data_IF_007947000847
#
_entry.id   IF_007947000847
#
_cell.length_a   1.000
_cell.length_b   1.000
_cell.length_c   1.000
_cell.angle_alpha   90.00
_cell.angle_beta   90.00
_cell.angle_gamma   90.00
#
_symmetry.space_group_name_H-M   'P 1'
#
loop_
_entity.id
_entity.type
_entity.pdbx_description
1 polymer ?
#
# COMPACT_ATOMS: atom_id res chain seq x y z
N UNK A 1 2.15 -56.73 54.92
CA UNK A 1 2.59 -55.89 54.84
C UNK A 1 2.78 -54.25 55.15
N UNK A 2 3.86 -54.21 55.13
CA UNK A 2 4.36 -52.92 56.75
C UNK A 2 3.67 -51.85 56.63
N UNK A 3 2.99 -51.29 57.71
CA UNK A 3 2.50 -49.98 58.14
C UNK A 3 3.20 -48.44 57.71
N UNK A 4 4.64 -48.66 57.55
CA UNK A 4 5.84 -47.73 57.52
C UNK A 4 5.51 -47.72 55.97
N UNK A 5 5.86 -48.69 54.94
CA UNK A 5 5.69 -48.51 53.80
C UNK A 5 4.48 -47.85 53.04
N UNK A 6 3.20 -48.16 53.90
CA UNK A 6 1.91 -46.81 53.56
C UNK A 6 2.47 -45.47 53.86
N UNK A 7 3.03 -45.24 54.65
CA UNK A 7 3.12 -44.21 55.18
C UNK A 7 3.72 -43.29 54.39
N UNK A 8 4.81 -44.08 53.80
CA UNK A 8 6.16 -43.01 52.95
C UNK A 8 5.18 -43.32 51.69
N UNK A 9 4.51 -44.03 51.27
CA UNK A 9 3.65 -43.83 49.73
C UNK A 9 2.43 -42.73 50.17
N UNK A 10 1.94 -42.83 51.07
CA UNK A 10 0.80 -41.18 50.98
C UNK A 10 1.15 -40.06 51.17
N UNK A 11 2.55 -39.79 51.76
CA UNK A 11 4.17 -38.61 52.17
C UNK A 11 4.30 -38.38 50.70
N UNK A 12 4.45 -39.18 49.59
CA UNK A 12 5.17 -38.92 48.06
C UNK A 12 4.16 -38.39 47.69
N UNK A 13 2.56 -39.36 47.57
CA UNK A 13 1.48 -38.54 46.62
C UNK A 13 0.88 -37.49 47.01
N UNK A 14 1.43 -37.09 48.32
CA UNK A 14 1.05 -36.20 49.05
C UNK A 14 1.73 -34.79 48.61
N UNK A 15 3.01 -34.98 48.91
CA UNK A 15 4.14 -34.33 47.75
C UNK A 15 3.98 -33.84 46.50
N UNK A 16 3.58 -34.86 45.84
CA UNK A 16 2.98 -34.86 44.24
C UNK A 16 2.31 -34.36 43.90
N UNK A 17 0.78 -33.93 44.89
CA UNK A 17 -0.07 -33.63 44.97
C UNK A 17 0.26 -32.11 45.33
N UNK A 18 1.11 -31.41 46.08
CA UNK A 18 1.40 -30.24 46.50
C UNK A 18 2.16 -29.98 45.10
N UNK A 19 3.01 -30.74 44.98
CA UNK A 19 4.25 -29.43 43.64
C UNK A 19 3.32 -29.43 42.54
N UNK A 20 2.45 -30.41 42.05
CA UNK A 20 1.52 -29.86 40.55
C UNK A 20 0.55 -28.81 41.07
N UNK A 21 -0.09 -28.68 42.61
CA UNK A 21 -1.26 -27.61 43.09
C UNK A 21 -0.05 -26.43 43.01
N UNK A 22 0.97 -25.90 43.32
CA UNK A 22 2.04 -25.32 43.27
C UNK A 22 2.23 -24.58 42.01
N UNK A 23 2.69 -25.93 40.88
CA UNK A 23 2.88 -25.12 39.30
C UNK A 23 1.71 -24.56 39.09
N UNK A 24 0.44 -25.35 39.31
CA UNK A 24 -0.82 -25.13 38.66
C UNK A 24 -1.47 -23.25 39.03
N UNK A 25 -0.90 -22.86 40.36
CA UNK A 25 -1.05 -21.73 40.75
C UNK A 25 -0.10 -20.70 40.22
N UNK A 26 1.56 -21.55 39.99
CA UNK A 26 2.35 -20.65 39.38
C UNK A 26 1.48 -20.04 37.86
N UNK A 27 1.10 -21.12 36.95
CA UNK A 27 0.39 -20.94 35.38
C UNK A 27 -0.91 -20.22 35.65
N UNK A 28 -1.52 -20.16 36.53
CA UNK A 28 -2.29 -19.22 37.08
C UNK A 28 -1.98 -17.80 36.89
N UNK A 29 -1.45 -17.25 37.65
CA UNK A 29 -0.57 -16.06 38.13
C UNK A 29 -0.03 -15.74 36.91
N UNK A 30 0.76 -16.68 36.34
CA UNK A 30 1.57 -15.74 35.35
C UNK A 30 0.47 -15.43 33.91
N UNK A 31 -0.72 -16.61 34.08
CA UNK A 31 -1.02 -16.40 32.77
C UNK A 31 -1.96 -14.64 33.58
N UNK A 32 -2.85 -14.92 34.47
CA UNK A 32 -3.79 -13.29 35.22
C UNK A 32 -2.31 -11.96 34.77
N UNK A 33 -1.23 -12.55 35.29
CA UNK A 33 -0.29 -11.56 34.65
C UNK A 33 -0.53 -10.86 33.27
N UNK A 34 0.11 -11.88 32.07
CA UNK A 34 -0.08 -11.36 30.95
C UNK A 34 -1.50 -10.85 30.47
N UNK A 35 -2.68 -11.52 30.48
CA UNK A 35 -3.83 -11.04 30.51
C UNK A 35 -4.20 -9.59 30.97
N UNK A 36 -4.19 -9.28 32.41
CA UNK A 36 -4.03 -7.97 32.78
C UNK A 36 -3.21 -6.55 32.37
N UNK A 37 -1.48 -6.90 32.58
CA UNK A 37 -0.61 -6.18 32.04
C UNK A 37 -0.46 -6.30 30.61
N UNK A 38 -0.62 -6.97 29.51
CA UNK A 38 -0.31 -7.13 28.56
C UNK A 38 -1.05 -7.19 27.33
N UNK A 39 -2.44 -7.71 27.59
CA UNK A 39 -3.65 -7.77 27.07
C UNK A 39 -3.68 -6.51 25.80
N UNK A 40 -3.64 -5.96 26.10
CA UNK A 40 -4.12 -4.44 25.00
C UNK A 40 -3.10 -4.88 24.19
N UNK A 41 -1.59 -4.64 24.35
CA UNK A 41 -0.43 -4.85 22.91
C UNK A 41 -0.44 -6.42 22.61
N UNK A 42 -0.79 -7.37 23.13
CA UNK A 42 -1.46 -8.39 22.45
C UNK A 42 -2.94 -8.71 21.49
N UNK A 43 -3.32 -7.83 21.97
CA UNK A 43 -4.47 -7.84 20.92
C UNK A 43 -4.36 -6.74 20.22
N UNK A 44 -3.68 -5.55 19.85
CA UNK A 44 -2.78 -4.89 19.07
C UNK A 44 -1.89 -5.97 18.10
N UNK A 45 -1.58 -6.35 18.60
CA UNK A 45 -0.68 -7.32 17.57
C UNK A 45 -1.09 -8.37 16.89
N UNK A 46 -2.19 -8.89 17.80
CA UNK A 46 -3.20 -9.80 16.97
C UNK A 46 -3.80 -9.45 15.92
N UNK A 47 -4.81 -7.92 15.96
CA UNK A 47 -5.16 -6.67 14.84
C UNK A 47 -4.33 -6.49 14.13
N UNK A 48 -3.23 -6.34 13.86
CA UNK A 48 -2.29 -5.96 13.09
C UNK A 48 -1.47 -7.34 12.57
N UNK A 49 -1.82 -8.53 12.78
CA UNK A 49 -1.73 -9.68 12.18
C UNK A 49 -2.91 -10.05 11.28
N UNK A 50 -3.93 -9.74 11.67
CA UNK A 50 -5.42 -10.24 11.26
C UNK A 50 -5.80 -9.00 9.89
N UNK A 51 -5.15 -8.26 10.31
CA UNK A 51 -5.65 -6.78 9.07
C UNK A 51 -4.69 -6.29 8.86
N UNK A 52 -4.97 -6.21 7.50
CA UNK A 52 -3.85 -5.34 6.52
C UNK A 52 -4.47 -4.20 5.94
N UNK A 53 -4.11 -2.59 6.60
CA UNK A 53 -4.18 -1.89 5.78
C UNK A 53 -3.60 -1.45 4.57
N UNK A 54 -4.43 -1.05 3.56
CA UNK A 54 -3.92 -0.56 2.40
C UNK A 54 -4.56 0.83 2.16
N UNK A 55 -3.22 1.60 2.22
CA UNK A 55 -3.71 3.13 1.47
C UNK A 55 -4.47 3.23 0.40
N UNK A 56 -5.44 4.02 0.04
CA UNK A 56 -6.45 4.64 -0.53
C UNK A 56 -5.85 6.28 -0.87
N UNK A 57 -5.09 6.06 -2.20
CA UNK A 57 -4.84 7.05 -2.32
C UNK A 57 -5.84 8.60 -2.71
N UNK A 58 -5.22 9.40 -2.36
CA UNK A 58 -6.62 10.56 -3.35
C UNK A 58 -6.51 11.13 -4.53
N UNK A 59 -7.24 11.57 -4.94
CA UNK A 59 -6.83 12.55 -6.11
C UNK A 59 -6.29 13.88 -5.45
N UNK A 60 -5.05 14.49 -6.40
CA UNK A 60 -4.52 15.55 -6.33
C UNK A 60 -5.29 16.94 -7.32
N UNK A 61 -5.21 18.03 -5.98
CA UNK A 61 -6.31 18.69 -6.76
C UNK A 61 -6.08 19.53 -7.97
N UNK A 62 -6.65 19.82 -8.75
CA UNK A 62 -6.42 20.53 -9.96
C UNK A 62 -5.37 21.72 -9.85
N UNK A 63 -5.14 21.81 -10.72
CA UNK A 63 -4.06 23.27 -11.03
C UNK A 63 -4.75 23.91 -12.38
N UNK A 64 -5.34 24.95 -12.38
CA UNK A 64 -6.52 25.80 -13.67
C UNK A 64 -5.74 27.13 -13.90
N UNK A 65 -5.79 27.51 -14.82
CA UNK A 65 -5.41 28.72 -15.08
C UNK A 65 -6.22 29.70 -14.60
N UNK A 66 -6.01 31.42 -15.07
CA UNK A 66 -7.22 32.42 -14.31
C UNK A 66 -8.43 32.12 -15.60
N UNK A 67 -8.57 31.44 -16.66
CA UNK A 67 -10.05 31.29 -17.09
C UNK A 67 -10.09 29.72 -17.10
N UNK A 68 -9.96 29.38 -16.37
CA UNK A 68 -10.40 27.53 -15.70
C UNK A 68 -10.16 26.25 -16.59
N UNK A 69 -9.09 26.70 -17.04
CA UNK A 69 -8.06 26.06 -18.32
C UNK A 69 -7.30 24.68 -17.16
N UNK A 70 -7.42 23.53 -17.29
CA UNK A 70 -6.60 22.49 -16.48
C UNK A 70 -5.22 22.60 -16.72
N UNK A 71 -4.18 22.77 -16.23
CA UNK A 71 -2.94 23.16 -16.20
C UNK A 71 -1.93 21.90 -15.84
N UNK A 72 -2.84 21.15 -14.67
CA UNK A 72 -2.15 19.81 -13.66
C UNK A 72 -3.31 19.26 -13.67
N UNK A 73 -3.61 18.02 -13.94
CA UNK A 73 -5.08 17.48 -13.17
C UNK A 73 -4.60 15.99 -12.69
N UNK A 74 -5.48 14.94 -11.81
CA UNK A 74 -5.70 13.87 -11.64
C UNK A 74 -6.32 13.25 -12.75
N UNK A 75 -5.50 11.97 -13.47
CA UNK A 75 -6.35 11.06 -14.14
C UNK A 75 -6.58 9.53 -13.67
N UNK A 76 -7.25 8.62 -13.24
CA UNK A 76 -7.25 7.25 -12.83
C UNK A 76 -5.93 6.43 -14.04
N UNK A 77 -4.95 6.11 -13.52
CA UNK A 77 -4.06 5.08 -14.45
C UNK A 77 -4.23 3.65 -13.29
N UNK A 78 -5.09 3.21 -14.32
CA UNK A 78 -4.34 1.63 -13.97
C UNK A 78 -2.84 0.74 -13.19
N UNK A 79 -2.89 0.15 -12.88
CA UNK A 79 -1.35 -0.18 -12.01
C UNK A 79 -1.32 -1.79 -12.35
N UNK A 80 -0.54 -2.59 -12.27
CA UNK A 80 -0.31 -3.98 -12.02
C UNK A 80 0.77 -4.35 -10.64
N UNK A 81 0.49 -4.67 -9.84
CA UNK A 81 1.24 -4.88 -8.48
C UNK A 81 1.01 -6.81 -8.36
N UNK A 82 2.36 -7.22 -7.35
CA UNK A 82 2.19 -8.63 -7.24
C UNK A 82 1.74 -8.51 -5.58
N UNK A 83 1.86 -9.89 -5.20
CA UNK A 83 1.71 -10.22 -3.93
C UNK A 83 2.30 -11.80 -4.00
N UNK A 84 4.04 -11.35 -3.67
CA UNK A 84 4.60 -12.36 -3.82
C UNK A 84 4.29 -13.70 -3.35
N UNK A 85 3.94 -13.74 -1.93
CA UNK A 85 3.44 -14.79 -1.02
C UNK A 85 2.43 -15.79 -1.82
N UNK A 86 1.46 -15.21 -2.81
CA UNK A 86 0.71 -15.59 -3.46
C UNK A 86 0.88 -15.94 -4.91
N UNK A 87 2.06 -15.88 -5.93
CA UNK A 87 2.35 -16.34 -6.65
C UNK A 87 3.43 -17.85 -6.78
N UNK A 88 2.55 -18.47 -7.06
CA UNK A 88 2.66 -20.23 -7.14
C UNK A 88 4.10 -20.54 -7.99
N UNK A 89 4.23 -19.81 -9.34
CA UNK A 89 5.54 -20.10 -10.17
C UNK A 89 5.86 -18.81 -10.26
N UNK A 90 6.78 -18.19 -10.24
CA UNK A 90 7.46 -16.54 -9.80
C UNK A 90 7.88 -16.67 -11.49
N UNK A 91 9.04 -17.89 -11.99
CA UNK A 91 9.58 -18.05 -13.00
C UNK A 91 8.32 -17.47 -14.16
N UNK A 92 7.45 -18.78 -14.08
CA UNK A 92 6.48 -18.39 -15.45
C UNK A 92 5.62 -17.26 -15.19
N UNK A 93 5.09 -16.75 -13.86
CA UNK A 93 4.54 -15.54 -14.27
C UNK A 93 5.60 -14.52 -14.57
N UNK A 94 6.84 -14.70 -14.45
CA UNK A 94 7.27 -13.33 -14.81
C UNK A 94 7.68 -13.33 -16.42
N UNK A 95 7.82 -14.40 -17.06
CA UNK A 95 7.99 -15.28 -18.12
C UNK A 95 6.47 -14.36 -18.83
N UNK A 96 5.00 -14.37 -18.47
CA UNK A 96 4.19 -14.37 -18.93
C UNK A 96 3.97 -13.02 -19.43
N UNK A 97 4.39 -11.89 -18.40
CA UNK A 97 4.08 -10.99 -17.61
C UNK A 97 5.01 -9.64 -18.49
N UNK A 98 5.76 -10.38 -18.52
CA UNK A 98 7.44 -9.25 -19.52
C UNK A 98 6.83 -8.80 -20.55
N UNK A 99 5.76 -9.66 -21.84
CA UNK A 99 5.76 -9.15 -22.77
C UNK A 99 4.10 -7.98 -23.05
N UNK A 100 3.48 -8.49 -21.49
CA UNK A 100 2.52 -7.47 -21.75
C UNK A 100 2.40 -6.72 -20.84
N UNK A 101 3.82 -6.06 -20.52
CA UNK A 101 3.94 -5.34 -19.38
C UNK A 101 5.31 -4.27 -20.26
N UNK A 102 5.83 -5.09 -20.95
CA UNK A 102 7.59 -4.21 -21.85
C UNK A 102 8.64 -3.93 -20.56
N UNK A 103 8.33 -4.97 -19.96
CA UNK A 103 9.18 -5.09 -18.85
C UNK A 103 10.26 -6.63 -19.47
N UNK A 104 11.70 -6.51 -18.29
CA UNK A 104 12.70 -7.26 -18.55
C UNK A 104 11.94 -8.43 -17.61
N UNK A 105 12.21 -9.92 -18.07
CA UNK A 105 11.64 -10.96 -17.35
C UNK A 105 12.10 -11.22 -16.54
N UNK A 106 13.45 -11.23 -15.94
CA UNK A 106 15.02 -11.38 -15.03
C UNK A 106 14.64 -10.26 -13.35
N UNK A 107 13.92 -8.80 -14.27
CA UNK A 107 13.44 -7.82 -13.67
C UNK A 107 12.31 -8.13 -12.92
N UNK A 108 11.82 -8.65 -13.80
CA UNK A 108 10.03 -9.47 -12.93
C UNK A 108 10.25 -10.39 -11.85
N UNK A 109 11.08 -11.48 -12.43
CA UNK A 109 11.26 -12.29 -11.70
C UNK A 109 12.31 -11.55 -10.33
N UNK A 110 13.31 -11.00 -10.30
CA UNK A 110 13.63 -10.59 -9.11
C UNK A 110 13.01 -9.99 -8.26
N UNK A 111 11.91 -8.98 -8.49
CA UNK A 111 10.56 -8.39 -7.74
C UNK A 111 9.84 -9.42 -7.24
N UNK A 112 9.13 -10.63 -8.11
CA UNK A 112 8.37 -11.75 -7.13
C UNK A 112 9.06 -12.21 -6.63
N UNK A 113 10.39 -12.44 -6.64
CA UNK A 113 11.22 -13.54 -5.39
C UNK A 113 11.45 -12.62 -4.03
N UNK A 114 10.66 -11.32 -3.94
CA UNK A 114 11.21 -10.29 -2.67
C UNK A 114 10.13 -10.95 -1.36
N UNK A 115 10.81 -11.25 -0.74
CA UNK A 115 10.22 -11.16 0.62
C UNK A 115 9.56 -10.23 0.62
N UNK A 116 8.50 -9.16 0.31
CA UNK A 116 7.65 -8.18 1.16
C UNK A 116 6.49 -8.57 0.86
N UNK A 117 5.31 -7.96 1.08
CA UNK A 117 3.96 -7.90 1.47
C UNK A 117 3.31 -7.71 0.08
N UNK A 118 3.62 -6.73 -0.72
CA UNK A 118 3.41 -6.45 -2.02
C UNK A 118 4.20 -5.58 -2.86
N UNK A 119 4.71 -5.74 -4.28
CA UNK A 119 5.57 -5.23 -4.94
C UNK A 119 4.98 -4.72 -6.29
N UNK A 120 5.37 -3.04 -6.48
CA UNK A 120 4.99 -2.70 -8.02
C UNK A 120 5.50 -3.72 -8.88
N UNK A 121 4.86 -3.86 -10.29
CA UNK A 121 5.33 -4.25 -11.19
C UNK A 121 5.56 -3.24 -12.54
N UNK A 122 4.12 -2.80 -12.82
CA UNK A 122 3.97 -1.21 -13.16
C UNK A 122 3.10 -0.32 -12.98
N UNK A 123 3.36 1.06 -12.63
CA UNK A 123 2.69 2.04 -12.16
C UNK A 123 1.57 2.49 -12.91
N UNK A 124 1.89 2.36 -14.77
CA UNK A 124 1.15 2.90 -15.18
C UNK A 124 0.95 1.70 -16.86
N UNK A 125 -0.24 1.38 -16.46
CA UNK A 125 -0.42 0.47 -18.51
C UNK A 125 -1.81 1.09 -18.47
N UNK A 126 -1.52 0.84 -19.82
CA UNK A 126 -2.98 1.13 -20.68
C UNK A 126 -4.10 0.03 -20.88
N UNK A 127 -5.71 0.27 -20.83
CA UNK A 127 -6.35 -0.61 -20.52
C UNK A 127 -6.89 -1.71 -21.49
N UNK A 128 -5.70 -1.78 -22.56
CA UNK A 128 -5.55 -2.72 -23.21
C UNK A 128 -4.86 -3.99 -22.62
N UNK A 129 -3.57 -3.50 -21.88
CA UNK A 129 -2.90 -4.38 -21.47
C UNK A 129 -3.03 -4.61 -19.99
N UNK A 130 -3.73 -3.56 -19.30
CA UNK A 130 -4.80 -4.51 -18.08
C UNK A 130 -5.59 -5.24 -17.90
N UNK A 131 -6.35 -5.08 -19.41
CA UNK A 131 -7.70 -6.22 -19.40
C UNK A 131 -6.80 -7.75 -20.01
N UNK A 132 -5.40 -7.13 -20.61
CA UNK A 132 -4.62 -8.50 -21.27
C UNK A 132 -3.79 -9.47 -19.93
N UNK A 133 -3.70 -8.23 -18.98
CA UNK A 133 -2.95 -9.08 -17.75
C UNK A 133 -4.47 -9.93 -16.67
N UNK A 134 -5.75 -9.61 -16.82
CA UNK A 134 -6.56 -10.10 -15.73
C UNK A 134 -7.32 -10.86 -16.27
N UNK A 135 -6.95 -11.22 -18.06
CA UNK A 135 -7.06 -12.60 -18.92
C UNK A 135 -6.50 -13.31 -18.56
N UNK A 136 -5.07 -13.33 -18.15
CA UNK A 136 -4.32 -14.35 -17.99
C UNK A 136 -4.35 -14.97 -16.36
N UNK A 137 -5.64 -14.50 -15.38
CA UNK A 137 -5.49 -14.56 -14.22
C UNK A 137 -4.91 -15.62 -13.20
N UNK A 138 -3.58 -14.68 -13.24
CA UNK A 138 -2.42 -15.51 -12.81
C UNK A 138 -2.14 -14.84 -10.88
N UNK A 139 -2.19 -15.75 -10.16
CA UNK A 139 -2.24 -16.00 -8.78
C UNK A 139 -1.45 -15.28 -8.14
N UNK A 140 -1.54 -14.07 -7.80
CA UNK A 140 -0.84 -13.04 -6.97
C UNK A 140 -0.49 -11.53 -7.58
N UNK A 141 -0.89 -11.70 -9.01
CA UNK A 141 -1.14 -10.58 -9.64
C UNK A 141 -2.40 -10.04 -9.83
N UNK A 142 -2.34 -8.32 -9.54
CA UNK A 142 -3.68 -7.93 -9.13
C UNK A 142 -3.29 -6.48 -10.14
N UNK A 143 -4.67 -5.87 -10.00
CA UNK A 143 -4.65 -4.34 -10.89
C UNK A 143 -5.42 -3.99 -10.44
N UNK A 144 -5.52 -2.51 -9.83
CA UNK A 144 -5.62 -1.32 -8.91
C UNK A 144 -5.45 -0.08 -9.78
N UNK A 145 -6.26 0.75 -9.58
CA UNK A 145 -6.72 2.09 -9.82
C UNK A 145 -5.37 2.88 -9.29
N UNK A 146 -4.63 3.85 -9.74
CA UNK A 146 -3.92 4.77 -8.98
C UNK A 146 -3.94 6.32 -9.75
N UNK A 147 -4.45 7.34 -8.83
CA UNK A 147 -3.90 8.78 -9.49
C UNK A 147 -3.19 8.88 -9.52
N UNK A 148 -3.11 9.28 -10.86
CA UNK A 148 -1.73 10.06 -11.97
C UNK A 148 -1.59 11.49 -12.16
N UNK A 149 -0.73 12.44 -11.98
CA UNK A 149 -0.85 13.47 -12.22
C UNK A 149 -0.31 13.59 -13.98
N UNK A 150 -1.33 14.27 -14.33
CA UNK A 150 -1.06 14.60 -16.15
C UNK A 150 -1.22 15.96 -16.35
N UNK A 151 -0.60 16.55 -17.02
CA UNK A 151 -0.08 18.06 -17.45
C UNK A 151 -0.75 18.22 -18.84
N UNK A 152 -2.00 18.58 -19.27
CA UNK A 152 -2.54 18.55 -20.49
C UNK A 152 -1.50 19.28 -21.26
N UNK A 153 -1.08 20.71 -21.14
CA UNK A 153 -0.25 21.55 -21.95
C UNK A 153 1.16 21.05 -21.73
N UNK A 154 1.84 19.56 -21.17
CA UNK A 154 2.99 19.37 -21.34
C UNK A 154 4.39 20.07 -21.16
N UNK A 155 5.43 20.67 -21.84
CA UNK A 155 5.89 21.35 -21.02
C UNK A 155 5.34 22.77 -20.71
N UNK A 156 4.77 23.63 -21.13
CA UNK A 156 3.57 24.86 -20.64
C UNK A 156 4.17 25.24 -19.45
N UNK A 157 4.45 26.04 -19.11
CA UNK A 157 5.01 26.54 -17.71
C UNK A 157 5.48 25.52 -16.74
N UNK A 158 5.82 24.49 -17.16
CA UNK A 158 6.82 23.37 -16.53
C UNK A 158 8.31 24.25 -15.13
N UNK A 159 8.28 24.84 -15.05
CA UNK A 159 9.55 25.84 -14.72
C UNK A 159 8.38 26.61 -13.02
N UNK A 160 7.50 26.71 -13.63
CA UNK A 160 6.33 27.54 -12.54
C UNK A 160 5.35 26.35 -11.38
N UNK A 161 4.81 25.32 -12.50
CA UNK A 161 4.21 24.26 -12.34
C UNK A 161 4.42 23.32 -11.52
N UNK A 162 5.84 23.27 -12.03
CA UNK A 162 6.95 22.06 -11.35
C UNK A 162 6.23 20.37 -11.68
N UNK A 163 6.63 19.61 -10.96
CA UNK A 163 5.47 18.26 -10.59
C UNK A 163 5.73 17.22 -9.71
N UNK A 164 4.85 16.47 -9.88
CA UNK A 164 4.59 15.55 -8.68
C UNK A 164 5.23 14.10 -9.54
N UNK A 165 6.08 13.47 -8.25
CA UNK A 165 6.38 12.18 -8.26
C UNK A 165 5.60 11.42 -8.67
N UNK A 166 6.14 9.61 -8.42
CA UNK A 166 5.38 8.15 -8.47
C UNK A 166 4.51 8.45 -7.54
N UNK A 167 4.63 9.00 -6.30
CA UNK A 167 3.82 8.59 -5.30
C UNK A 167 2.68 9.93 -4.96
N UNK A 168 2.85 10.57 -6.04
CA UNK A 168 1.99 11.59 -5.62
C UNK A 168 2.45 12.98 -5.10
N UNK A 169 3.29 13.44 -4.62
CA UNK A 169 3.77 14.13 -3.52
C UNK A 169 4.66 15.55 -4.70
N UNK A 170 4.23 16.36 -4.62
CA UNK A 170 4.57 17.46 -5.17
C UNK A 170 6.21 17.42 -4.75
N UNK A 171 7.38 18.01 -6.17
CA UNK A 171 8.97 17.82 -6.03
C UNK A 171 8.95 18.77 -6.53
N UNK A 172 8.64 19.98 -7.36
CA UNK A 172 9.24 21.21 -7.78
C UNK A 172 8.02 21.61 -7.60
N UNK A 173 8.42 23.53 -8.16
CA UNK A 173 7.41 24.40 -8.37
C UNK A 173 6.38 24.76 -7.33
N UNK A 174 4.96 24.87 -8.06
CA UNK A 174 3.86 25.35 -7.18
C UNK A 174 2.85 23.74 -6.74
N UNK A 175 3.47 23.11 -7.30
CA UNK A 175 3.56 21.27 -6.93
C UNK A 175 3.47 21.18 -5.37
N UNK A 176 4.87 21.25 -5.66
CA UNK A 176 5.48 21.07 -3.49
C UNK A 176 5.08 22.33 -3.10
N UNK A 177 4.89 23.57 -3.26
CA UNK A 177 4.85 24.81 -2.68
C UNK A 177 3.38 24.45 -1.95
N UNK A 178 2.10 23.80 -2.66
CA UNK A 178 1.05 23.74 -2.51
C UNK A 178 0.70 22.09 -1.85
N UNK A 179 2.12 21.87 -1.42
CA UNK A 179 1.58 20.08 -1.61
C UNK A 179 0.70 19.61 -0.37
N UNK A 180 0.39 20.59 0.79
CA UNK A 180 -0.66 20.41 1.71
C UNK A 180 -2.14 20.66 1.50
N UNK A 181 -1.87 21.45 0.44
CA UNK A 181 -3.19 21.77 -0.22
C UNK A 181 -3.98 20.85 -1.40
N UNK A 182 -2.95 20.42 -2.21
CA UNK A 182 -3.67 19.97 -3.38
C UNK A 182 -3.37 18.23 -3.36
N UNK A 183 -2.48 17.58 -2.60
CA UNK A 183 -2.34 16.50 -2.07
C UNK A 183 -3.70 15.63 -1.54
N UNK A 184 -4.37 16.22 -1.15
CA UNK A 184 -5.45 15.56 -0.10
C UNK A 184 -5.29 14.94 0.93
N UNK A 185 -6.20 13.84 1.32
CA UNK A 185 -5.71 13.40 2.97
C UNK A 185 -6.04 11.15 2.16
N UNK A 186 -5.39 11.08 2.50
CA UNK A 186 -5.37 9.44 1.90
C UNK A 186 -6.88 8.46 2.86
N UNK A 187 -7.00 7.84 1.88
CA UNK A 187 -8.31 6.80 2.59
C UNK A 187 -7.33 5.39 3.16
N UNK A 188 -8.46 4.66 3.81
CA UNK A 188 -7.94 3.25 4.33
C UNK A 188 -8.50 2.19 3.51
N UNK A 189 -8.24 0.92 3.09
CA UNK A 189 -8.98 0.05 3.16
C UNK A 189 -8.39 -1.24 3.88
N UNK A 190 -9.00 -1.98 5.21
CA UNK A 190 -8.91 -2.87 5.94
C UNK A 190 -9.38 -4.00 5.27
N UNK A 191 -8.30 -4.76 5.17
CA UNK A 191 -9.08 -6.29 4.85
C UNK A 191 -8.55 -7.51 6.04
N UNK A 192 -9.64 -8.13 6.27
CA UNK A 192 -9.35 -9.39 7.19
C UNK A 192 -8.25 -10.38 6.07
N UNK A 193 -7.44 -10.98 6.98
CA UNK A 193 -6.26 -11.81 6.32
C UNK A 193 -6.16 -13.18 7.03
N UNK A 194 -5.90 -14.28 6.26
CA UNK A 194 -5.63 -15.78 6.86
C UNK A 194 -3.70 -15.16 7.43
N UNK A 195 -3.42 -16.07 8.73
CA UNK A 195 -2.25 -16.57 8.72
C UNK A 195 -1.35 -16.43 7.48
N UNK A 196 -1.71 -16.77 6.23
CA UNK A 196 -0.51 -17.29 5.22
C UNK A 196 -0.75 -15.69 4.58
N UNK A 197 -1.06 -14.36 4.82
CA UNK A 197 -1.39 -13.53 4.35
C UNK A 197 -2.77 -12.87 3.70
N UNK A 198 -2.95 -14.14 2.77
CA UNK A 198 -3.73 -14.32 1.68
C UNK A 198 -5.00 -13.47 2.35
N UNK A 199 -6.02 -12.40 1.07
CA UNK A 199 -7.85 -12.22 1.67
C UNK A 199 -8.66 -12.98 1.95
N UNK A 200 -9.01 -13.37 3.58
CA UNK A 200 -10.40 -13.77 3.35
C UNK A 200 -11.92 -13.65 2.30
N UNK A 201 -12.22 -14.18 1.53
CA UNK A 201 -13.30 -13.92 0.87
C UNK A 201 -14.71 -13.68 1.25
N UNK A 202 -15.43 -12.89 1.61
CA UNK A 202 -15.85 -12.53 2.95
C UNK A 202 -15.54 -12.13 3.63
N UNK A 203 -14.17 -11.91 4.38
CA UNK A 203 -13.82 -11.32 5.50
C UNK A 203 -14.78 -9.74 5.89
N UNK A 204 -13.98 -9.54 7.11
CA UNK A 204 -14.40 -7.95 7.18
C UNK A 204 -13.66 -7.08 6.71
N UNK A 205 -14.33 -5.95 5.87
CA UNK A 205 -14.16 -4.96 5.28
C UNK A 205 -14.34 -3.51 5.81
N UNK A 206 -13.64 -2.70 6.19
CA UNK A 206 -13.21 -1.56 6.49
C UNK A 206 -12.66 -0.66 5.27
N UNK A 207 -13.78 0.03 4.45
CA UNK A 207 -13.03 1.13 3.52
C UNK A 207 -13.39 2.64 4.11
N UNK A 208 -12.46 3.37 4.42
CA UNK A 208 -12.61 4.72 4.41
C UNK A 208 -11.70 5.48 3.25
N UNK A 209 -12.98 6.26 2.62
CA UNK A 209 -12.54 7.08 0.96
C UNK A 209 -11.37 7.90 1.83
N UNK A 210 -10.97 8.01 0.96
CA UNK A 210 -9.87 9.15 0.50
C UNK A 210 -10.62 10.14 0.04
N UNK A 211 -10.09 11.92 1.21
CA UNK A 211 -10.73 13.16 0.57
C UNK A 211 -9.75 13.34 -0.73
N UNK A 212 -10.15 13.60 -1.74
CA UNK A 212 -9.35 14.56 -2.42
C UNK A 212 -8.79 16.01 -2.41
N UNK A 213 -7.52 16.49 -3.35
CA UNK A 213 -6.70 17.38 -2.77
C UNK A 213 -8.03 18.99 -3.40
N UNK A 214 -7.51 20.42 -2.64
CA UNK A 214 -8.42 21.04 -3.39
C UNK A 214 -7.53 21.68 -4.50
N UNK A 215 -8.84 22.28 -5.37
CA UNK A 215 -7.89 22.99 -6.87
C UNK A 215 -7.33 24.12 -6.92
N UNK A 216 -6.91 24.79 -6.95
CA UNK A 216 -5.72 25.94 -6.99
C UNK A 216 -6.22 26.56 -8.43
N UNK A 217 -6.58 27.98 -8.64
CA UNK A 217 -6.48 29.02 -9.72
C UNK A 217 -5.11 29.91 -9.63
N UNK A 218 -4.85 29.52 -10.96
CA UNK A 218 -3.67 30.27 -10.91
C UNK A 218 -4.31 31.78 -11.97
N UNK A 219 -3.41 32.98 -11.44
CA UNK A 219 -3.65 34.04 -12.08
C UNK A 219 -2.96 34.23 -13.71
N UNK A 220 -1.78 33.27 -13.76
CA UNK A 220 -1.53 32.83 -15.71
C UNK A 220 -2.90 32.78 -16.85
N UNK A 221 -2.34 33.27 -17.59
CA UNK A 221 -3.25 32.68 -18.88
C UNK A 221 -2.67 31.31 -19.30
N UNK A 222 -2.98 30.59 -20.06
CA UNK A 222 -2.19 29.73 -20.72
C UNK A 222 -1.53 30.09 -22.07
N UNK A 223 -2.45 30.91 -22.76
CA UNK A 223 -2.10 31.46 -24.29
C UNK A 223 -1.39 32.38 -24.11
N UNK A 224 -1.05 33.34 -23.51
CA UNK A 224 -0.41 34.50 -23.00
C UNK A 224 1.23 34.13 -22.59
N UNK A 225 1.25 32.40 -22.08
CA UNK A 225 2.58 31.77 -21.29
C UNK A 225 2.89 31.40 -22.99
N UNK A 226 1.85 30.93 -23.38
CA UNK A 226 2.80 29.88 -24.27
C UNK A 226 3.15 31.01 -25.59
N UNK A 227 2.79 32.07 -25.98
CA UNK A 227 3.09 32.87 -26.63
C UNK A 227 4.87 33.53 -26.27
N UNK A 228 4.24 33.45 -24.89
CA UNK A 228 5.61 33.95 -24.43
C UNK A 228 7.11 32.94 -24.38
N UNK A 229 6.48 31.86 -23.36
CA UNK A 229 7.72 31.04 -23.77
C UNK A 229 8.07 30.98 -25.56
N UNK A 230 7.07 30.69 -26.51
CA UNK A 230 7.63 30.28 -27.87
C UNK A 230 8.48 31.43 -28.28
N UNK A 231 8.50 32.62 -28.18
CA UNK A 231 8.73 33.86 -28.34
C UNK A 231 10.63 33.69 -27.46
N UNK A 232 10.19 33.66 -26.64
CA UNK A 232 11.90 33.64 -25.84
C UNK A 232 12.70 32.21 -26.18
N UNK A 233 11.83 31.22 -26.47
CA UNK A 233 12.89 29.96 -27.14
C UNK A 233 13.30 30.35 -28.30
N UNK A 234 12.75 31.08 -29.16
CA UNK A 234 13.28 31.62 -30.42
C UNK A 234 14.36 32.53 -30.44
N UNK A 235 14.14 33.57 -29.48
CA UNK A 235 15.60 34.60 -29.06
C UNK A 235 16.33 34.07 -28.46
N UNK A 236 16.26 33.22 -28.11
CA UNK A 236 17.52 32.18 -26.98
C UNK A 236 18.53 31.39 -28.09
N UNK A 237 17.90 30.96 -29.62
CA UNK A 237 18.60 30.02 -30.41
C UNK A 237 18.92 30.59 -31.25
N UNK A 238 18.59 32.13 -31.64
CA UNK A 238 18.56 33.20 -32.62
C UNK A 238 20.18 33.89 -32.24
#
# INVERSE_FOLDING_TARGET
MNRFSKLAVQRRIAALFVAVSVLTLLLLLRLAYLQLSHGDRFLDMALAQRFSPVPLLPDRGTIYDRNMVPLATSISAEAVYAVPVEVEDPVRTAHELAPLLDVDADWLLSRLEQNVRTVWLRLKVDPETARAVRARALPGIYITERPQRFYPHGKLAANVLGFAGIDNQGLEGLEAYYENVLKGTEGMLVRERDATGRSIPDGLERRIEPTDGLDIVLTVDHVIQYIVERELERGVLE
#
